data_IF_136904699926
#
_entry.id   IF_136904699926
#
_cell.length_a   1.000
_cell.length_b   1.000
_cell.length_c   1.000
_cell.angle_alpha   90.00
_cell.angle_beta   90.00
_cell.angle_gamma   90.00
#
_symmetry.space_group_name_H-M   'P 1'
#
loop_
_entity.id
_entity.type
_entity.pdbx_description
1 polymer ?
#
# COMPACT_ATOMS: atom_id res chain seq x y z
N UNK A 1 -9.36 6.47 0.74
CA UNK A 1 -10.81 6.38 1.80
C UNK A 1 -12.20 6.53 0.54
N UNK A 2 -12.30 7.98 0.02
CA UNK A 2 -13.23 8.12 -1.13
C UNK A 2 -12.72 7.22 -2.40
N UNK A 3 -12.17 7.16 -2.79
CA UNK A 3 -12.26 5.99 -4.16
C UNK A 3 -12.25 4.65 -3.72
N UNK A 4 -11.77 4.12 -2.95
CA UNK A 4 -12.24 3.21 -2.39
C UNK A 4 -13.91 2.79 -2.07
N UNK A 5 -14.64 3.57 -1.66
CA UNK A 5 -16.35 3.60 -0.92
C UNK A 5 -16.64 3.79 -1.98
N UNK A 6 -16.24 4.47 -3.20
CA UNK A 6 -16.86 4.73 -4.24
C UNK A 6 -17.21 2.92 -5.18
N UNK A 7 -16.19 2.61 -5.38
CA UNK A 7 -16.07 1.32 -6.04
C UNK A 7 -16.31 0.24 -5.24
N UNK A 8 -16.46 0.08 -4.25
CA UNK A 8 -17.11 -0.82 -3.23
C UNK A 8 -18.08 -1.80 -3.66
N UNK A 9 -19.44 -1.23 -4.18
CA UNK A 9 -20.49 -1.76 -4.88
C UNK A 9 -19.67 -2.60 -6.67
N UNK A 10 -19.14 -1.53 -7.13
CA UNK A 10 -18.81 -2.76 -8.35
C UNK A 10 -17.47 -3.98 -7.55
N UNK A 11 -16.54 -3.26 -7.29
CA UNK A 11 -15.26 -4.62 -6.32
C UNK A 11 -16.18 -6.04 -6.11
N UNK A 12 -17.23 -5.65 -5.36
CA UNK A 12 -17.95 -6.43 -4.33
C UNK A 12 -18.73 -7.38 -5.75
N UNK A 13 -18.63 -7.35 -6.43
CA UNK A 13 -19.16 -8.15 -8.09
C UNK A 13 -18.08 -9.19 -8.37
N UNK A 14 -16.28 -8.68 -8.08
CA UNK A 14 -15.26 -9.78 -8.16
C UNK A 14 -15.91 -10.84 -7.49
N UNK A 15 -14.90 -12.23 -8.06
CA UNK A 15 -14.68 -13.39 -7.03
C UNK A 15 -14.21 -13.26 -6.25
N UNK A 16 -12.92 -11.85 -6.71
CA UNK A 16 -11.73 -11.65 -5.45
C UNK A 16 -11.35 -10.83 -5.37
N UNK A 17 -12.28 -9.46 -4.87
CA UNK A 17 -11.70 -7.94 -4.37
C UNK A 17 -10.34 -7.84 -3.85
N UNK A 18 -10.26 -6.60 -4.81
CA UNK A 18 -8.65 -6.40 -4.18
C UNK A 18 -8.48 -4.95 -4.29
N UNK A 19 -7.75 -3.95 -3.09
CA UNK A 19 -7.59 -2.74 -3.18
C UNK A 19 -5.90 -2.60 -2.58
N UNK A 20 -5.37 -2.10 -3.31
CA UNK A 20 -3.64 -2.02 -3.41
C UNK A 20 -3.88 -0.15 -2.95
N UNK A 21 -3.29 0.15 -2.10
CA UNK A 21 -2.91 1.61 -1.70
C UNK A 21 -1.22 1.77 -1.54
N UNK A 22 -0.83 2.73 -2.70
CA UNK A 22 0.23 2.57 -2.83
C UNK A 22 0.50 4.01 -1.38
N UNK A 23 1.05 3.49 -0.46
CA UNK A 23 2.05 4.13 1.10
C UNK A 23 3.61 4.27 0.33
N UNK A 24 4.32 4.40 1.31
CA UNK A 24 5.87 4.56 1.51
C UNK A 24 6.21 4.12 2.85
N UNK A 25 7.69 4.04 2.72
CA UNK A 25 8.26 3.32 4.38
C UNK A 25 8.73 4.75 5.33
N UNK A 26 8.58 5.89 4.87
CA UNK A 26 8.21 7.18 5.33
C UNK A 26 6.71 7.02 6.10
N UNK A 27 5.59 6.30 6.05
CA UNK A 27 4.41 6.00 6.89
C UNK A 27 4.43 5.29 8.28
N UNK A 28 6.29 4.67 7.96
CA UNK A 28 6.35 3.76 9.42
C UNK A 28 6.86 4.68 10.54
N UNK A 29 6.19 4.50 12.09
CA UNK A 29 6.08 4.60 13.22
C UNK A 29 7.24 3.66 13.98
N UNK A 30 6.86 1.81 13.72
CA UNK A 30 7.56 1.13 14.06
C UNK A 30 9.18 1.49 14.28
N UNK A 31 9.70 1.77 15.15
CA UNK A 31 11.34 1.95 14.92
C UNK A 31 11.51 3.59 14.75
N UNK A 32 10.88 4.47 15.04
CA UNK A 32 10.57 5.60 14.96
C UNK A 32 10.34 6.63 13.81
N UNK A 33 9.53 7.21 13.83
CA UNK A 33 9.04 8.23 13.24
C UNK A 33 10.14 9.33 11.74
N UNK A 34 9.54 9.12 10.56
CA UNK A 34 10.76 9.59 9.63
C UNK A 34 10.28 11.19 9.52
N UNK A 35 11.15 12.41 8.92
CA UNK A 35 11.45 13.55 9.97
C UNK A 35 11.57 14.44 8.41
N UNK A 36 11.57 13.45 6.99
CA UNK A 36 12.61 14.31 6.03
C UNK A 36 11.59 15.44 4.90
N UNK A 37 10.24 14.72 5.15
CA UNK A 37 9.03 15.23 4.76
C UNK A 37 7.39 15.19 5.56
N UNK A 38 7.04 16.32 6.63
CA UNK A 38 6.66 15.43 7.31
C UNK A 38 4.67 15.49 6.76
N UNK A 39 5.07 16.46 6.28
CA UNK A 39 3.19 16.70 5.39
C UNK A 39 2.84 15.10 4.98
N UNK A 40 4.03 14.32 3.65
CA UNK A 40 4.16 13.43 3.15
C UNK A 40 3.77 12.07 3.80
N UNK A 41 5.01 12.31 5.29
CA UNK A 41 5.11 10.75 6.40
C UNK A 41 3.57 10.59 7.01
N UNK A 42 3.27 12.14 7.54
CA UNK A 42 1.69 11.82 8.22
C UNK A 42 1.02 10.81 7.29
N UNK A 43 0.39 11.43 5.79
CA UNK A 43 -0.21 11.57 5.17
C UNK A 43 -0.03 9.69 4.71
N UNK A 44 0.88 9.57 4.41
CA UNK A 44 1.46 7.88 4.26
C UNK A 44 1.13 6.88 5.54
N UNK A 45 1.60 7.58 6.78
CA UNK A 45 1.19 6.88 8.15
C UNK A 45 -0.57 6.94 8.19
N UNK A 46 -1.73 7.62 7.75
CA UNK A 46 -2.82 8.16 7.93
C UNK A 46 -3.54 6.84 6.80
N UNK A 47 -2.36 6.85 5.47
CA UNK A 47 -3.16 5.55 4.31
C UNK A 47 -2.93 3.90 4.77
N UNK A 48 -2.41 3.74 5.88
CA UNK A 48 -1.87 2.74 6.47
C UNK A 48 -2.86 2.39 7.73
N UNK A 49 -3.09 3.45 8.55
CA UNK A 49 -4.30 3.03 9.35
C UNK A 49 -5.57 3.24 8.38
N UNK A 50 -5.66 3.94 7.08
CA UNK A 50 -7.05 3.74 6.45
C UNK A 50 -7.15 2.23 5.73
N UNK A 51 -6.01 1.46 5.31
CA UNK A 51 -5.76 0.20 4.92
C UNK A 51 -6.33 -0.76 5.99
N UNK A 52 -5.44 -0.74 7.19
CA UNK A 52 -5.98 -1.68 8.22
C UNK A 52 -7.79 -1.06 8.69
N UNK A 53 -8.28 -0.44 9.22
CA UNK A 53 -9.66 -0.49 9.12
C UNK A 53 -10.50 -0.90 8.13
N UNK A 54 -10.00 -0.33 6.41
CA UNK A 54 -10.82 -0.81 5.12
C UNK A 54 -10.91 -2.26 5.85
N UNK A 55 -10.02 -3.42 5.72
CA UNK A 55 -9.53 -4.60 5.52
C UNK A 55 -10.42 -5.31 6.86
N UNK A 56 -10.25 -4.32 7.91
CA UNK A 56 -11.78 -5.28 9.42
C UNK A 56 -13.07 -4.77 8.62
N UNK A 57 -13.06 -3.81 8.31
CA UNK A 57 -14.83 -3.15 7.99
C UNK A 57 -15.16 -4.37 6.31
N UNK A 58 -14.50 -4.45 5.59
CA UNK A 58 -14.60 -5.45 4.54
C UNK A 58 -14.05 -7.14 4.56
N UNK A 59 -14.17 -7.61 5.38
CA UNK A 59 -13.52 -9.37 5.58
C UNK A 59 -13.35 -9.85 4.10
N UNK A 60 -14.28 -9.61 3.37
CA UNK A 60 -14.42 -9.91 1.97
C UNK A 60 -13.14 -9.69 0.61
N UNK A 61 -12.48 -8.47 1.45
CA UNK A 61 -11.29 -7.64 0.32
C UNK A 61 -10.48 -7.95 0.74
N UNK A 62 -9.23 -7.95 0.00
CA UNK A 62 -7.95 -8.32 0.02
C UNK A 62 -7.63 -6.56 -0.12
N UNK A 63 -6.99 -6.13 0.89
CA UNK A 63 -6.77 -4.70 1.15
C UNK A 63 -5.50 -4.69 1.75
N UNK A 64 -4.22 -4.04 0.88
CA UNK A 64 -3.59 -3.93 1.70
C UNK A 64 -2.58 -2.82 1.24
N UNK A 65 -1.80 -2.36 1.91
CA UNK A 65 -0.57 -1.03 1.58
C UNK A 65 0.65 -1.63 0.88
N UNK A 66 1.02 -0.50 0.10
CA UNK A 66 2.69 -1.06 -0.42
C UNK A 66 3.86 -0.31 -0.09
N UNK A 67 5.34 -0.36 0.05
CA UNK A 67 5.84 0.48 0.16
C UNK A 67 6.66 0.07 -1.35
N UNK A 68 6.78 0.99 -2.13
CA UNK A 68 7.59 0.65 -3.52
C UNK A 68 8.92 1.11 -3.12
N UNK A 69 9.82 1.57 -2.25
CA UNK A 69 10.87 1.64 -2.38
C UNK A 69 10.92 3.23 -2.80
N UNK A 70 12.16 3.35 -2.78
CA UNK A 70 12.66 4.74 -3.61
C UNK A 70 13.11 4.73 -4.81
N UNK A 71 11.83 4.75 -5.67
CA UNK A 71 11.63 4.82 -7.27
C UNK A 71 12.06 5.86 -8.01
N UNK A 72 13.00 5.15 -9.17
CA UNK A 72 13.39 6.21 -10.09
C UNK A 72 12.19 6.65 -11.22
N UNK A 73 11.40 7.97 -10.33
CA UNK A 73 10.27 8.38 -10.98
C UNK A 73 10.49 10.20 -11.41
N UNK A 74 9.58 10.98 -11.51
CA UNK A 74 9.51 12.15 -11.03
C UNK A 74 9.65 12.74 -9.67
N UNK A 75 8.82 11.50 -8.91
CA UNK A 75 9.02 12.16 -7.21
C UNK A 75 9.90 11.50 -6.70
N UNK A 76 11.13 10.45 -7.51
CA UNK A 76 12.07 9.71 -6.13
C UNK A 76 13.31 10.92 -6.92
N UNK A 77 12.95 11.11 -7.89
CA UNK A 77 14.48 11.62 -8.95
C UNK A 77 15.11 10.93 -9.19
N UNK A 78 16.27 11.16 -10.05
CA UNK A 78 17.26 10.17 -10.84
C UNK A 78 18.38 9.72 -9.66
N UNK A 79 18.64 10.62 -8.61
CA UNK A 79 19.21 9.25 -7.22
C UNK A 79 18.65 8.26 -6.57
N UNK A 80 17.26 7.74 -7.24
CA UNK A 80 16.31 6.42 -6.59
C UNK A 80 17.34 5.38 -6.89
N UNK A 81 17.32 4.60 -6.04
CA UNK A 81 18.14 3.30 -5.86
C UNK A 81 17.52 2.10 -6.72
N UNK A 82 16.06 2.25 -6.62
CA UNK A 82 14.87 1.20 -7.48
C UNK A 82 14.31 1.47 -9.19
N UNK A 83 14.53 0.60 -9.52
CA UNK A 83 14.01 0.24 -11.16
C UNK A 83 12.09 0.99 -10.41
N UNK A 84 11.39 1.59 -11.81
CA UNK A 84 10.10 1.55 -11.90
C UNK A 84 9.54 0.11 -11.79
N UNK A 85 10.03 -1.20 -12.26
CA UNK A 85 9.33 -2.79 -12.60
C UNK A 85 9.83 -2.99 -11.21
N UNK A 86 10.82 -2.45 -10.44
CA UNK A 86 11.21 -3.00 -9.31
C UNK A 86 10.11 -2.31 -8.05
N UNK A 87 9.39 -1.46 -8.52
CA UNK A 87 8.36 -0.97 -7.57
C UNK A 87 6.90 -1.18 -7.98
N UNK A 88 6.76 -1.48 -8.90
CA UNK A 88 5.84 -2.06 -9.51
C UNK A 88 5.46 -3.51 -8.72
N UNK A 89 6.56 -4.71 -8.80
CA UNK A 89 6.44 -5.91 -8.50
C UNK A 89 5.37 -6.49 -7.83
N UNK A 90 5.34 -5.61 -6.40
CA UNK A 90 4.80 -6.16 -4.74
C UNK A 90 3.21 -5.80 -5.13
N UNK A 91 2.95 -4.48 -5.96
CA UNK A 91 1.66 -4.01 -6.47
C UNK A 91 0.94 -4.11 -7.39
N UNK A 92 1.56 -5.36 -8.66
CA UNK A 92 1.47 -6.35 -9.63
C UNK A 92 0.52 -7.65 -8.79
N UNK A 93 1.75 -7.98 -7.95
CA UNK A 93 1.73 -9.11 -7.39
C UNK A 93 0.38 -9.04 -6.30
N UNK A 94 0.54 -8.35 -5.47
CA UNK A 94 -0.76 -7.90 -4.66
C UNK A 94 -2.41 -8.17 -5.40
N UNK A 95 -2.11 -7.56 -6.47
CA UNK A 95 -3.63 -7.54 -8.14
C UNK A 95 -3.83 -8.55 -8.44
N UNK A 96 -3.01 -9.23 -8.92
CA UNK A 96 -3.24 -10.69 -9.56
C UNK A 96 -2.84 -12.02 -8.60
N UNK A 97 -1.81 -11.90 -7.88
CA UNK A 97 -1.32 -13.56 -7.92
C UNK A 97 -1.19 -13.74 -5.86
N UNK A 98 -1.28 -12.51 -5.43
CA UNK A 98 -1.35 -12.87 -3.54
C UNK A 98 -2.48 -13.10 -3.38
N UNK A 99 -2.29 -14.37 -2.32
CA UNK A 99 -3.57 -15.33 -1.57
C UNK A 99 -4.57 -14.01 -1.26
N UNK A 100 -5.95 -13.98 -1.50
CA UNK A 100 -7.10 -13.54 -1.30
C UNK A 100 -7.04 -13.14 0.61
N UNK A 101 -6.30 -14.22 1.67
CA UNK A 101 -6.38 -14.37 2.66
C UNK A 101 -5.40 -12.77 3.32
N UNK A 102 -4.26 -12.61 2.74
CA UNK A 102 -3.25 -11.63 2.89
C UNK A 102 -4.48 -9.72 3.09
N UNK A 103 -4.66 -9.56 4.16
CA UNK A 103 -5.60 -8.32 4.19
C UNK A 103 -5.20 -7.51 5.53
N UNK A 104 -5.12 -6.27 5.26
CA UNK A 104 -4.78 -5.38 6.05
C UNK A 104 -3.38 -4.87 6.55
N UNK A 105 -2.50 -5.59 5.77
CA UNK A 105 -0.46 -5.74 5.59
C UNK A 105 -0.25 -4.58 4.51
N UNK A 106 0.97 -4.12 5.43
CA UNK A 106 1.58 -3.17 5.14
C UNK A 106 2.73 -4.24 4.37
N UNK A 107 3.30 -3.80 3.24
CA UNK A 107 4.04 -4.58 2.20
C UNK A 107 4.93 -3.83 1.99
N UNK A 108 6.62 -4.52 1.68
CA UNK A 108 7.22 -4.48 0.44
C UNK A 108 8.24 -5.55 -0.06
N UNK A 109 8.81 -5.78 -1.23
CA UNK A 109 9.23 -7.03 -1.93
C UNK A 109 8.19 -7.86 -1.75
N UNK A 110 7.17 -8.06 -1.59
CA UNK A 110 6.32 -9.46 -1.65
C UNK A 110 6.43 -10.04 0.13
N UNK A 111 6.97 -9.11 0.96
CA UNK A 111 6.91 -9.47 2.46
C UNK A 111 5.95 -8.17 3.10
N UNK A 112 5.69 -8.93 4.27
CA UNK A 112 5.54 -7.91 5.35
C UNK A 112 6.53 -6.72 5.81
N UNK A 113 6.28 -6.11 5.85
CA UNK A 113 6.96 -5.20 6.91
C UNK A 113 6.30 -4.01 7.79
N UNK A 114 7.19 -3.57 8.73
CA UNK A 114 6.36 -3.16 10.19
C UNK A 114 5.94 -2.00 9.61
N UNK A 115 4.51 -1.67 10.62
CA UNK A 115 4.17 -0.24 10.48
C UNK A 115 4.45 1.02 11.39
#
# INVERSE_FOLDING_TARGET
>A
LRVTRTFVPLLAKSKAPRVINVSSGGGQLTGGADGWAPAYCISKTALNGVTSQLATALPKFAINSVCPGWVRTEMGGQGATRSVEEGADTIVWLASEAPQKLTGKFLRDRKEIPW
#
